data_IF_029011991519
#
_entry.id   IF_029011991519
#
_cell.length_a   1.000
_cell.length_b   1.000
_cell.length_c   1.000
_cell.angle_alpha   90.00
_cell.angle_beta   90.00
_cell.angle_gamma   90.00
#
_symmetry.space_group_name_H-M   'P 1'
#
loop_
_entity.id
_entity.type
_entity.pdbx_description
1 polymer ?
#
# COMPACT_ATOMS: atom_id res chain seq x y z
N UNK A 1 5.91 13.09 -11.66
CA UNK A 1 4.69 13.88 -11.30
C UNK A 1 4.49 14.48 -10.27
N UNK A 2 4.39 15.64 -9.96
CA UNK A 2 4.07 16.57 -7.87
C UNK A 2 2.24 16.29 -8.15
N UNK A 3 1.89 15.03 -7.53
CA UNK A 3 0.41 15.28 -7.32
C UNK A 3 0.25 16.98 -6.51
N UNK A 4 -0.48 17.60 -7.17
CA UNK A 4 -0.89 18.82 -5.99
C UNK A 4 -1.96 18.38 -4.78
N UNK A 5 -1.36 19.26 -4.08
CA UNK A 5 -2.60 18.73 -2.94
C UNK A 5 -3.99 19.46 -2.82
N UNK A 6 -4.80 18.57 -2.53
CA UNK A 6 -6.09 19.11 -2.54
C UNK A 6 -7.31 19.12 -1.09
N UNK A 7 -6.32 19.09 -0.29
CA UNK A 7 -7.23 19.91 0.73
C UNK A 7 -8.40 20.22 1.17
N UNK A 8 -8.23 21.91 0.74
CA UNK A 8 -9.58 22.32 -0.18
C UNK A 8 -10.52 21.59 -0.37
N UNK A 9 -9.97 21.15 -1.30
CA UNK A 9 -11.69 19.78 -2.17
C UNK A 9 -11.98 19.42 -1.32
N UNK A 10 -11.32 18.76 0.24
CA UNK A 10 -11.89 18.11 0.85
C UNK A 10 -12.74 18.73 1.99
N UNK A 11 -11.71 19.74 2.32
CA UNK A 11 -12.60 20.85 3.00
C UNK A 11 -13.89 21.14 3.01
N UNK A 12 -14.10 21.74 1.52
CA UNK A 12 -15.44 22.14 0.72
C UNK A 12 -16.52 21.05 0.94
N UNK A 13 -15.92 19.85 0.37
CA UNK A 13 -16.94 19.16 0.54
C UNK A 13 -17.63 18.46 1.84
N UNK A 14 -17.01 18.49 3.21
CA UNK A 14 -17.20 18.28 4.15
C UNK A 14 -17.80 19.69 4.89
N UNK A 15 -17.80 20.65 4.56
CA UNK A 15 -19.07 21.56 4.61
C UNK A 15 -20.23 21.64 3.75
N UNK A 16 -19.90 21.54 2.78
CA UNK A 16 -20.93 21.07 1.76
C UNK A 16 -22.06 20.33 2.54
N UNK A 17 -21.76 18.76 3.19
CA UNK A 17 -22.48 18.03 3.65
C UNK A 17 -23.47 18.47 5.23
N UNK A 18 -23.13 19.71 5.42
CA UNK A 18 -24.06 20.19 6.32
C UNK A 18 -24.70 21.81 5.92
N UNK A 19 -24.64 21.78 4.56
CA UNK A 19 -25.49 23.19 4.29
C UNK A 19 -26.56 22.05 3.66
N UNK A 20 -27.93 23.54 4.82
CA UNK A 20 -29.36 22.96 4.26
C UNK A 20 -29.81 22.88 2.68
N UNK A 21 -29.89 21.69 2.42
CA UNK A 21 -30.35 21.38 1.07
C UNK A 21 -31.86 21.96 0.88
N UNK A 22 -32.44 23.20 0.83
CA UNK A 22 -33.55 23.17 0.48
C UNK A 22 -34.73 21.96 0.42
N UNK A 23 -35.11 21.33 0.93
CA UNK A 23 -36.62 20.33 0.66
C UNK A 23 -36.72 19.23 1.71
N UNK A 24 -37.61 19.46 2.49
CA UNK A 24 -38.29 18.45 3.36
C UNK A 24 -37.62 17.64 3.97
N UNK A 25 -37.75 18.18 5.37
CA UNK A 25 -37.94 16.80 6.99
C UNK A 25 -37.98 15.88 6.83
N UNK A 26 -37.39 14.23 6.94
CA UNK A 26 -37.34 13.08 7.31
C UNK A 26 -36.32 13.18 8.46
N UNK A 27 -36.75 12.59 9.54
CA UNK A 27 -36.37 12.31 10.69
C UNK A 27 -35.03 10.89 10.63
N UNK A 28 -34.25 12.12 10.14
CA UNK A 28 -33.18 11.11 10.09
C UNK A 28 -32.09 12.11 11.32
N UNK A 29 -31.52 10.40 12.04
CA UNK A 29 -31.02 10.95 13.57
C UNK A 29 -29.60 12.02 13.04
N UNK A 30 -29.36 13.56 13.38
CA UNK A 30 -28.27 14.10 12.65
C UNK A 30 -26.77 14.00 13.11
N UNK A 31 -27.11 12.93 14.14
CA UNK A 31 -25.67 12.29 14.45
C UNK A 31 -25.16 11.10 13.53
N UNK A 32 -26.35 10.46 12.51
CA UNK A 32 -25.76 9.13 11.55
C UNK A 32 -25.03 10.24 10.42
N UNK A 33 -25.86 11.03 10.08
CA UNK A 33 -25.13 12.03 8.81
C UNK A 33 -24.07 12.61 9.30
N UNK A 34 -23.86 12.99 9.86
CA UNK A 34 -22.79 13.53 10.65
C UNK A 34 -21.51 12.96 11.01
N UNK A 35 -21.49 11.07 11.12
CA UNK A 35 -20.49 10.33 11.09
C UNK A 35 -20.31 9.73 9.55
N UNK A 36 -21.06 9.57 8.91
CA UNK A 36 -20.89 9.23 7.20
C UNK A 36 -20.54 10.75 6.77
N UNK A 37 -20.72 11.80 6.76
CA UNK A 37 -19.76 12.50 6.67
C UNK A 37 -18.17 13.14 6.94
N UNK A 38 -17.94 12.97 8.57
CA UNK A 38 -16.91 12.17 9.10
C UNK A 38 -15.98 11.39 8.35
N UNK A 39 -16.48 10.28 8.02
CA UNK A 39 -15.83 9.21 7.61
C UNK A 39 -15.56 9.52 5.89
N UNK A 40 -16.65 10.21 5.31
CA UNK A 40 -16.01 10.32 3.87
C UNK A 40 -15.32 11.81 3.63
N UNK A 41 -14.50 12.54 5.26
CA UNK A 41 -13.62 13.71 5.17
C UNK A 41 -12.19 13.16 5.44
N UNK A 42 -12.25 12.12 6.10
CA UNK A 42 -11.20 11.25 6.54
C UNK A 42 -10.48 10.53 5.16
N UNK A 43 -11.52 9.97 4.24
CA UNK A 43 -11.40 9.28 3.19
C UNK A 43 -10.27 10.31 2.33
N UNK A 44 -11.32 11.32 2.35
CA UNK A 44 -10.59 12.32 1.25
C UNK A 44 -9.43 12.88 1.03
N UNK A 45 -9.12 13.17 2.86
CA UNK A 45 -7.46 13.18 3.25
C UNK A 45 -6.82 12.39 2.99
N UNK A 46 -7.33 11.32 3.34
CA UNK A 46 -5.86 10.20 3.24
C UNK A 46 -5.47 9.96 1.84
N UNK A 47 -6.39 10.12 0.91
CA UNK A 47 -6.47 9.82 -0.55
C UNK A 47 -5.30 10.95 -1.15
N UNK A 48 -5.64 12.29 -0.86
CA UNK A 48 -4.91 13.36 -1.29
C UNK A 48 -3.15 13.38 -0.47
N UNK A 49 -2.84 12.45 0.93
CA UNK A 49 -1.87 12.50 1.42
C UNK A 49 -0.58 12.70 0.83
N UNK A 50 -0.37 11.80 -0.09
CA UNK A 50 1.01 12.38 -0.83
C UNK A 50 1.53 13.71 -1.30
N UNK A 51 0.12 14.25 -1.83
CA UNK A 51 0.31 15.13 -2.29
C UNK A 51 0.23 17.04 -1.57
N UNK A 52 -0.11 16.60 -0.13
CA UNK A 52 0.19 17.55 0.92
C UNK A 52 1.12 17.22 2.13
N UNK A 53 2.36 16.34 1.93
CA UNK A 53 3.43 17.12 2.86
C UNK A 53 3.79 17.60 3.85
N UNK A 54 3.90 18.76 3.18
CA UNK A 54 4.23 20.04 3.55
C UNK A 54 2.74 21.06 3.92
N UNK A 55 1.81 20.56 3.41
CA UNK A 55 0.62 21.09 3.92
C UNK A 55 0.35 21.65 5.34
N UNK A 56 0.33 23.00 6.00
CA UNK A 56 -0.30 23.00 6.94
C UNK A 56 -2.22 22.76 6.89
N UNK A 57 -2.94 23.41 6.14
CA UNK A 57 -4.44 22.96 6.16
C UNK A 57 -4.78 21.21 5.90
N UNK A 58 -3.79 20.52 5.31
CA UNK A 58 -4.20 19.02 6.04
C UNK A 58 -3.29 18.84 6.71
N UNK A 59 -2.37 19.42 7.55
CA UNK A 59 -2.18 18.47 8.99
C UNK A 59 -3.03 18.97 10.21
N UNK A 60 -3.65 20.38 9.83
CA UNK A 60 -4.35 20.95 11.13
C UNK A 60 -5.92 19.87 10.82
N UNK A 61 -6.37 20.08 9.39
CA UNK A 61 -7.81 19.02 9.00
C UNK A 61 -7.49 17.71 9.51
N UNK A 62 -6.34 16.71 9.38
CA UNK A 62 -6.43 15.43 10.26
C UNK A 62 -6.57 15.44 11.44
N UNK A 63 -5.62 16.51 12.18
CA UNK A 63 -5.76 16.62 13.56
C UNK A 63 -6.96 16.67 14.28
N UNK A 64 -8.01 17.57 13.48
CA UNK A 64 -9.55 18.06 13.42
C UNK A 64 -10.33 17.44 13.36
N UNK A 65 -10.08 15.90 12.42
CA UNK A 65 -10.52 14.66 12.01
C UNK A 65 -10.62 13.84 13.30
N UNK A 66 -9.93 13.69 13.58
CA UNK A 66 -9.36 12.54 14.88
C UNK A 66 -10.29 13.42 16.23
N UNK A 67 -10.05 14.46 16.37
CA UNK A 67 -10.80 15.07 17.82
C UNK A 67 -12.49 14.95 17.40
N UNK A 68 -12.80 14.77 16.31
CA UNK A 68 -13.88 14.83 15.89
C UNK A 68 -14.40 13.86 15.61
N UNK A 69 -14.00 12.52 15.15
CA UNK A 69 -14.49 11.16 15.69
C UNK A 69 -14.81 11.06 17.01
N UNK A 70 -13.97 11.32 18.04
CA UNK A 70 -13.93 11.27 19.53
C UNK A 70 -15.04 12.41 20.09
N UNK A 71 -15.07 13.31 19.33
CA UNK A 71 -16.02 14.12 20.75
C UNK A 71 -17.70 13.82 19.70
N UNK A 72 -17.68 13.01 18.91
CA UNK A 72 -19.47 12.41 18.68
C UNK A 72 -19.03 10.82 18.33
N UNK A 73 -18.05 10.44 19.04
CA UNK A 73 -18.03 9.13 19.13
C UNK A 73 -18.36 8.01 18.49
N UNK A 74 -17.74 8.72 16.63
CA UNK A 74 -18.06 8.08 15.63
C UNK A 74 -17.39 6.99 15.61
N UNK A 75 -18.06 5.68 14.79
CA UNK A 75 -16.94 4.79 14.43
C UNK A 75 -15.86 5.24 13.20
N UNK A 76 -14.77 4.88 13.11
CA UNK A 76 -14.19 5.19 11.67
C UNK A 76 -14.09 3.87 10.50
N UNK A 77 -15.04 3.09 10.65
CA UNK A 77 -15.34 2.01 9.71
C UNK A 77 -17.21 2.56 9.64
N UNK A 78 -17.49 1.77 7.99
CA UNK A 78 -18.95 2.12 7.62
C UNK A 78 -19.20 3.16 6.49
N UNK A 79 -20.32 3.53 6.22
CA UNK A 79 -20.54 4.22 4.55
C UNK A 79 -20.29 5.93 4.88
N UNK A 80 -19.44 5.98 3.82
CA UNK A 80 -18.96 7.32 3.65
C UNK A 80 -19.81 8.09 2.77
N UNK A 81 -21.41 7.65 2.35
CA UNK A 81 -22.00 8.25 1.38
C UNK A 81 -23.58 7.59 2.43
N UNK A 82 -24.02 8.63 2.50
CA UNK A 82 -26.08 8.15 2.71
C UNK A 82 -26.48 7.65 1.96
N UNK A 83 -27.31 6.25 2.03
CA UNK A 83 -27.31 5.10 0.89
C UNK A 83 -28.23 5.89 0.06
N UNK A 84 -28.14 5.78 -1.28
CA UNK A 84 -29.22 6.34 -2.45
C UNK A 84 -28.13 6.33 -3.45
N UNK A 85 -27.09 5.37 -3.75
CA UNK A 85 -27.04 4.81 -4.89
C UNK A 85 -26.86 3.22 -4.87
N UNK A 86 -27.80 2.30 -6.54
CA UNK A 86 -28.33 1.05 -6.28
C UNK A 86 -26.60 0.51 -6.35
N UNK A 87 -26.27 -0.42 -5.95
CA UNK A 87 -25.15 -1.27 -5.25
C UNK A 87 -24.89 -1.72 -7.08
N UNK A 88 -23.85 -0.60 -7.51
CA UNK A 88 -23.10 -1.15 -8.30
C UNK A 88 -22.18 -2.50 -7.67
N UNK A 89 -22.58 -4.03 -8.61
CA UNK A 89 -22.10 -5.55 -7.81
C UNK A 89 -20.07 -5.28 -7.28
N UNK A 90 -20.23 -5.17 -6.51
CA UNK A 90 -18.95 -5.03 -5.92
C UNK A 90 -17.74 -5.89 -6.70
N UNK A 91 -17.02 -5.45 -7.54
CA UNK A 91 -15.44 -5.78 -8.17
C UNK A 91 -15.80 -6.78 -7.74
N UNK A 92 -15.42 -8.13 -7.97
CA UNK A 92 -14.40 -9.24 -7.02
C UNK A 92 -13.13 -8.83 -6.55
N UNK A 93 -13.72 -8.71 -5.18
CA UNK A 93 -12.78 -8.64 -4.13
C UNK A 93 -11.30 -9.10 -4.78
N UNK A 94 -10.17 -8.73 -5.63
CA UNK A 94 -9.54 -9.35 -5.68
C UNK A 94 -8.15 -9.27 -4.71
N UNK A 95 -8.17 -10.63 -4.13
CA UNK A 95 -7.50 -10.28 -2.84
C UNK A 95 -6.05 -9.92 -3.03
N UNK A 96 -5.64 -8.99 -3.06
CA UNK A 96 -4.32 -7.74 -3.43
C UNK A 96 -3.27 -8.63 -3.08
N UNK A 97 -3.35 -9.27 -1.90
CA UNK A 97 -1.76 -10.30 -1.67
C UNK A 97 -1.92 -11.52 -2.15
N UNK A 98 -2.68 -12.00 -3.21
CA UNK A 98 -2.59 -13.49 -3.27
C UNK A 98 -1.62 -13.21 -4.89
N UNK A 99 -0.43 -13.81 -4.71
CA UNK A 99 0.41 -13.64 -6.10
C UNK A 99 -0.71 -14.86 -7.21
N UNK A 100 -0.90 -15.59 -6.90
CA UNK A 100 -1.61 -16.63 -7.97
C UNK A 100 -2.75 -16.30 -8.62
N UNK A 101 -3.72 -15.51 -7.49
CA UNK A 101 -5.18 -15.20 -7.93
C UNK A 101 -4.52 -13.94 -8.65
N UNK A 102 -3.59 -12.98 -8.97
CA UNK A 102 -3.06 -12.50 -10.00
C UNK A 102 -3.12 -12.95 -11.10
N UNK A 103 -1.66 -13.50 -11.38
CA UNK A 103 -1.22 -14.33 -12.26
C UNK A 103 -2.54 -14.95 -13.03
N UNK A 104 -3.60 -15.71 -12.20
CA UNK A 104 -5.14 -15.92 -12.89
C UNK A 104 -5.75 -14.72 -13.74
N UNK A 105 -5.64 -13.73 -12.91
CA UNK A 105 -6.39 -12.48 -13.22
C UNK A 105 -5.23 -12.24 -14.65
N UNK A 106 -4.60 -11.79 -14.49
CA UNK A 106 -3.54 -11.58 -15.79
C UNK A 106 -3.80 -12.49 -17.15
N UNK A 107 -4.63 -13.54 -16.76
CA UNK A 107 -4.61 -14.34 -18.55
C UNK A 107 -3.96 -15.58 -18.91
N UNK A 108 -4.41 -16.08 -19.67
CA UNK A 108 -3.09 -17.42 -19.89
C UNK A 108 -2.32 -17.54 -20.23
N UNK A 109 -1.46 -16.61 -20.97
CA UNK A 109 -0.01 -16.17 -20.74
C UNK A 109 0.86 -16.15 -19.46
N UNK A 110 0.07 -15.47 -18.39
CA UNK A 110 0.84 -15.14 -17.28
C UNK A 110 0.68 -16.79 -16.25
N UNK A 111 0.09 -17.32 -16.60
CA UNK A 111 0.05 -19.10 -16.00
C UNK A 111 0.76 -19.90 -16.18
N UNK A 112 1.89 -19.71 -17.64
CA UNK A 112 3.06 -20.05 -17.67
C UNK A 112 4.42 -19.94 -17.50
N UNK A 113 4.03 -18.58 -16.40
CA UNK A 113 5.15 -18.40 -15.06
C UNK A 113 5.82 -19.17 -14.63
N UNK A 114 6.93 -20.10 -15.50
CA UNK A 114 7.35 -21.01 -13.76
C UNK A 114 8.08 -20.46 -13.04
N UNK A 115 7.77 -20.79 -11.61
CA UNK A 115 8.72 -20.08 -10.22
C UNK A 115 10.54 -20.19 -10.83
N UNK A 116 11.13 -19.34 -10.67
CA UNK A 116 12.74 -19.00 -10.94
C UNK A 116 13.30 -19.90 -9.46
N UNK A 117 14.47 -20.87 -9.51
CA UNK A 117 15.12 -21.01 -8.08
C UNK A 117 16.61 -20.46 -8.69
N UNK A 118 17.02 -19.95 -7.31
CA UNK A 118 18.02 -19.19 -7.15
C UNK A 118 18.71 -19.41 -5.56
N UNK A 119 20.18 -19.95 -5.40
CA UNK A 119 20.48 -20.83 -4.28
C UNK A 119 22.25 -20.24 -4.32
N UNK A 120 22.30 -19.84 -3.39
CA UNK A 120 23.82 -19.48 -2.63
C UNK A 120 24.34 -20.66 -1.86
N UNK A 121 25.37 -21.76 -1.60
CA UNK A 121 25.41 -22.82 -0.05
C UNK A 121 26.72 -23.08 -0.57
N UNK A 122 27.57 -23.29 0.54
CA UNK A 122 29.03 -24.02 0.59
C UNK A 122 30.00 -22.58 0.68
N UNK A 123 30.96 -22.96 0.05
CA UNK A 123 32.22 -22.05 -0.51
C UNK A 123 31.82 -21.41 -1.97
N UNK A 124 31.03 -20.19 -2.09
CA UNK A 124 30.30 -20.11 -2.56
C UNK A 124 29.84 -20.35 -3.94
N UNK A 125 29.19 -21.56 -3.99
CA UNK A 125 28.75 -22.04 -4.67
C UNK A 125 26.66 -21.75 -5.28
N UNK A 126 26.55 -21.57 -6.17
CA UNK A 126 25.76 -20.33 -7.04
C UNK A 126 24.99 -21.43 -7.99
N UNK A 127 23.92 -21.44 -7.79
CA UNK A 127 22.43 -22.24 -8.78
C UNK A 127 22.28 -21.10 -9.29
N UNK A 128 22.39 -20.25 -10.63
CA UNK A 128 21.52 -19.36 -11.66
C UNK A 128 20.09 -19.28 -11.25
N UNK A 129 19.19 -18.48 -11.46
CA UNK A 129 17.83 -18.98 -12.32
C UNK A 129 17.86 -19.47 -13.68
N UNK A 130 18.55 -20.02 -14.32
CA UNK A 130 18.88 -21.16 -15.41
C UNK A 130 19.60 -22.25 -15.06
N UNK A 131 19.78 -22.54 -13.56
CA UNK A 131 20.26 -23.93 -13.24
C UNK A 131 21.55 -24.04 -13.56
N UNK A 132 22.25 -22.76 -13.96
CA UNK A 132 23.59 -22.38 -14.22
C UNK A 132 24.33 -23.01 -12.77
N UNK A 133 25.25 -23.68 -12.45
CA UNK A 133 26.13 -23.63 -11.47
C UNK A 133 27.63 -23.15 -11.33
N UNK A 134 28.04 -22.24 -10.65
CA UNK A 134 29.47 -21.23 -10.03
C UNK A 134 29.77 -21.58 -9.12
N UNK A 135 30.80 -21.39 -9.19
CA UNK A 135 31.99 -21.56 -7.54
C UNK A 135 32.64 -20.25 -8.29
N UNK A 136 32.07 -19.58 -6.94
CA UNK A 136 32.89 -17.94 -7.32
C UNK A 136 33.30 -17.32 -6.16
N UNK A 137 34.66 -16.91 -5.99
CA UNK A 137 36.02 -16.49 -4.66
C UNK A 137 35.06 -14.98 -4.98
N UNK A 138 34.43 -14.66 -4.20
CA UNK A 138 33.66 -13.25 -3.95
C UNK A 138 34.09 -13.32 -2.37
N UNK A 139 34.58 -12.18 -1.92
CA UNK A 139 35.07 -11.60 -0.77
C UNK A 139 33.80 -10.09 -0.40
N UNK A 140 33.02 -9.62 0.36
CA UNK A 140 32.79 -8.53 0.87
C UNK A 140 31.26 -8.85 0.13
N UNK A 141 30.49 -7.43 0.67
CA UNK A 141 29.04 -7.73 0.01
C UNK A 141 28.72 -7.26 -1.24
N UNK A 142 27.72 -8.38 -1.99
CA UNK A 142 27.63 -8.64 -3.33
C UNK A 142 25.89 -8.53 -3.20
N UNK A 143 25.43 -8.07 -4.21
CA UNK A 143 23.91 -8.37 -5.31
C UNK A 143 23.51 -9.67 -5.45
N UNK A 144 23.15 -10.34 -4.65
CA UNK A 144 22.28 -11.76 -5.66
C UNK A 144 21.02 -11.50 -6.63
N UNK A 145 20.77 -10.47 -5.89
CA UNK A 145 18.88 -10.24 -6.68
C UNK A 145 18.94 -8.88 -6.34
N UNK A 146 19.00 -7.88 -7.71
CA UNK A 146 18.75 -6.82 -8.01
C UNK A 146 17.95 -6.00 -8.93
N UNK A 147 16.27 -6.50 -8.45
CA UNK A 147 15.55 -5.87 -9.61
C UNK A 147 14.42 -5.16 -8.54
N UNK A 148 13.61 -4.84 -9.81
CA UNK A 148 12.96 -3.64 -9.26
C UNK A 148 11.68 -3.89 -7.80
N UNK A 149 11.30 -5.25 -7.50
CA UNK A 149 10.90 -5.47 -6.93
C UNK A 149 11.39 -6.36 -5.84
N UNK A 150 12.49 -6.99 -5.83
CA UNK A 150 13.43 -7.41 -4.75
C UNK A 150 14.68 -7.58 -5.07
N UNK A 151 15.16 -6.98 -3.59
CA UNK A 151 17.50 -7.16 -3.41
C UNK A 151 17.37 -7.71 -2.72
N UNK A 152 18.47 -8.78 -2.68
CA UNK A 152 19.00 -9.74 -1.96
C UNK A 152 20.48 -9.89 -2.01
N UNK A 153 21.16 -9.23 -0.88
CA UNK A 153 22.55 -8.90 -1.13
C UNK A 153 23.18 -9.72 0.39
N UNK A 154 24.42 -10.51 -0.38
CA UNK A 154 25.01 -11.29 0.58
C UNK A 154 26.40 -11.12 1.02
N UNK A 155 26.92 -10.99 1.95
CA UNK A 155 28.35 -10.90 2.28
C UNK A 155 29.01 -11.96 2.90
N UNK A 156 30.55 -12.40 1.96
CA UNK A 156 31.14 -13.45 2.00
C UNK A 156 32.37 -13.14 2.66
N UNK A 157 33.02 -14.17 3.22
CA UNK A 157 33.97 -14.01 3.85
C UNK A 157 35.10 -15.30 3.85
N UNK A 158 36.31 -15.13 3.86
CA UNK A 158 37.30 -16.20 3.46
C UNK A 158 36.84 -17.18 4.75
N UNK A 159 37.35 -18.41 4.01
CA UNK A 159 36.97 -19.61 5.41
C UNK A 159 37.88 -19.66 6.62
N UNK A 160 39.31 -19.58 5.69
CA UNK A 160 40.21 -19.03 6.84
C UNK A 160 41.40 -17.79 5.99
N UNK A 161 41.96 -17.39 6.85
CA UNK A 161 42.76 -16.31 6.67
C UNK A 161 43.62 -16.17 5.48
N UNK A 162 43.74 -15.97 4.42
CA UNK A 162 44.64 -16.32 3.28
C UNK A 162 43.87 -17.36 2.05
N UNK A 163 42.72 -18.06 2.49
CA UNK A 163 42.12 -18.92 1.58
C UNK A 163 41.71 -18.37 0.72
N UNK A 164 41.54 -19.40 -1.06
CA UNK A 164 40.49 -18.82 -1.78
C UNK A 164 39.06 -19.12 -1.78
N UNK A 165 38.75 -20.02 -1.00
CA UNK A 165 37.29 -20.16 -0.25
C UNK A 165 36.91 -19.22 0.29
N UNK A 166 35.88 -18.75 -0.10
CA UNK A 166 34.75 -17.91 0.33
C UNK A 166 33.48 -18.28 1.67
N UNK A 167 33.03 -18.26 1.89
CA UNK A 167 31.23 -18.46 2.77
C UNK A 167 30.83 -17.52 3.20
N UNK A 168 29.07 -17.24 2.63
CA UNK A 168 27.98 -16.70 3.36
C UNK A 168 27.86 -16.14 4.75
N UNK A 169 28.68 -15.10 5.35
CA UNK A 169 28.31 -14.95 6.79
C UNK A 169 26.56 -13.94 6.96
N UNK A 170 26.34 -13.53 5.76
CA UNK A 170 25.03 -12.87 6.24
C UNK A 170 24.38 -12.37 4.80
#
# INVERSE_FOLDING_TARGET
CCQKCRIQRCNAEYVASFSPSGGLQEEVLPDVDYCIALRAYSLCTRRTAHGCRGDLVYHSAVFRIKELFAQHNCSSDGPTSSAKAPSTSKPPVVDVCNYESRVLASGPAAQQKKYGHCGLFGDPHLRTFRDEFQTCRVEGAWPLIHNRYLSVQVTNVPVVEGSSATATNK
#
